data_IF_645940455855
#
_entry.id   IF_645940455855
#
_cell.length_a   1.000
_cell.length_b   1.000
_cell.length_c   1.000
_cell.angle_alpha   90.00
_cell.angle_beta   90.00
_cell.angle_gamma   90.00
#
_symmetry.space_group_name_H-M   'P 1'
#
loop_
_entity.id
_entity.type
_entity.pdbx_description
1 polymer ?
#
# COMPACT_ATOMS: atom_id res chain seq x y z
N UNK A 1 -34.55 -3.32 16.60
CA UNK A 1 -33.35 -3.94 16.93
C UNK A 1 -32.83 -4.57 16.00
N UNK A 2 -31.58 -4.32 15.58
CA UNK A 2 -31.13 -4.73 14.41
C UNK A 2 -30.10 -6.43 14.85
N UNK A 3 -30.44 -7.12 13.83
CA UNK A 3 -29.49 -8.65 14.11
C UNK A 3 -28.01 -8.28 14.18
N UNK A 4 -27.85 -9.23 14.81
CA UNK A 4 -26.55 -9.04 14.84
C UNK A 4 -25.30 -9.50 13.87
N UNK A 5 -26.07 -10.09 12.20
CA UNK A 5 -26.01 -10.34 11.38
C UNK A 5 -25.84 -8.81 10.64
N UNK A 6 -26.88 -7.95 11.04
CA UNK A 6 -26.72 -6.60 10.27
C UNK A 6 -25.86 -5.59 10.68
N UNK A 7 -25.45 -5.65 11.92
CA UNK A 7 -24.00 -5.29 12.50
C UNK A 7 -23.33 -5.67 11.94
N UNK A 8 -22.55 -6.82 11.75
CA UNK A 8 -21.64 -6.93 11.03
C UNK A 8 -21.45 -6.35 9.76
N UNK A 9 -22.52 -6.57 8.51
CA UNK A 9 -22.70 -6.13 7.95
C UNK A 9 -22.37 -4.72 7.53
N UNK A 10 -22.83 -3.52 8.63
CA UNK A 10 -22.83 -1.94 8.95
C UNK A 10 -21.42 -1.88 9.52
N UNK A 11 -19.89 -3.30 9.53
CA UNK A 11 -19.25 -2.79 10.04
C UNK A 11 -18.69 -1.99 11.47
N UNK A 12 -20.09 -2.40 12.79
CA UNK A 12 -20.69 -2.28 13.86
C UNK A 12 -19.84 -2.99 14.74
N UNK A 13 -18.34 -3.37 14.58
CA UNK A 13 -17.71 -4.97 15.12
C UNK A 13 -17.65 -4.42 16.49
N UNK A 14 -17.17 -3.32 16.92
CA UNK A 14 -17.10 -3.00 18.85
C UNK A 14 -18.61 -3.64 19.20
N UNK A 15 -19.54 -2.71 18.88
CA UNK A 15 -21.22 -3.30 19.32
C UNK A 15 -21.14 -4.54 19.56
N UNK A 16 -21.21 -5.25 18.61
CA UNK A 16 -21.31 -7.09 18.41
C UNK A 16 -20.74 -7.39 19.74
N UNK A 17 -19.33 -7.24 19.83
CA UNK A 17 -18.61 -7.64 21.10
C UNK A 17 -19.07 -7.07 22.33
N UNK A 18 -19.69 -5.81 22.70
CA UNK A 18 -20.36 -5.14 23.88
C UNK A 18 -21.52 -6.26 24.20
N UNK A 19 -22.67 -6.42 22.60
CA UNK A 19 -23.83 -7.32 22.84
C UNK A 19 -23.98 -8.56 23.23
N UNK A 20 -22.53 -9.06 22.69
CA UNK A 20 -22.28 -10.61 22.87
C UNK A 20 -21.44 -11.20 24.54
N UNK A 21 -20.99 -9.50 25.22
CA UNK A 21 -19.63 -10.11 26.11
C UNK A 21 -20.05 -11.36 27.17
N UNK A 22 -21.48 -11.32 27.14
CA UNK A 22 -22.03 -11.94 28.14
C UNK A 22 -22.87 -13.27 28.00
N UNK A 23 -23.05 -13.34 26.65
CA UNK A 23 -23.54 -14.35 25.64
C UNK A 23 -22.76 -15.85 25.67
N UNK A 24 -23.35 -16.96 25.98
CA UNK A 24 -22.94 -18.06 25.90
C UNK A 24 -23.41 -19.45 24.76
N UNK A 25 -24.12 -18.55 23.92
CA UNK A 25 -25.03 -18.86 23.03
C UNK A 25 -24.50 -19.54 21.82
N UNK A 26 -24.15 -20.58 21.43
CA UNK A 26 -22.89 -20.89 20.59
C UNK A 26 -23.84 -20.73 18.87
N UNK A 27 -24.70 -19.77 19.11
CA UNK A 27 -25.51 -18.98 17.36
C UNK A 27 -24.27 -17.68 17.51
N UNK A 28 -24.38 -17.07 18.77
CA UNK A 28 -23.65 -15.89 18.73
C UNK A 28 -22.27 -15.77 18.25
N UNK A 29 -21.75 -16.74 18.63
CA UNK A 29 -19.67 -17.29 18.87
C UNK A 29 -19.73 -16.53 17.45
N UNK A 30 -20.03 -17.04 15.88
CA UNK A 30 -19.66 -17.26 14.55
C UNK A 30 -19.77 -15.23 14.73
N UNK A 31 -20.77 -14.68 15.44
CA UNK A 31 -20.56 -13.14 15.03
C UNK A 31 -19.26 -12.35 15.88
N UNK A 32 -19.20 -12.91 16.87
CA UNK A 32 -18.01 -12.51 17.83
C UNK A 32 -16.65 -12.91 17.37
N UNK A 33 -16.68 -13.93 16.44
CA UNK A 33 -15.44 -14.70 15.48
C UNK A 33 -15.11 -13.20 14.32
N UNK A 34 -16.68 -13.14 13.69
CA UNK A 34 -16.21 -12.00 12.79
C UNK A 34 -16.29 -10.80 12.93
N UNK A 35 -16.28 -10.03 14.63
CA UNK A 35 -16.22 -8.77 14.88
C UNK A 35 -15.01 -8.85 15.52
N UNK A 36 -13.89 -9.74 15.88
CA UNK A 36 -12.50 -9.72 16.14
C UNK A 36 -12.15 -9.89 14.42
N UNK A 37 -12.35 -10.59 13.87
CA UNK A 37 -11.68 -10.40 12.69
C UNK A 37 -11.67 -8.77 12.01
N UNK A 38 -12.79 -8.17 11.96
CA UNK A 38 -13.19 -7.01 11.84
C UNK A 38 -12.41 -6.21 12.16
N UNK A 39 -11.90 -6.09 13.40
CA UNK A 39 -10.81 -5.64 14.20
C UNK A 39 -9.64 -5.63 14.36
N UNK A 40 -9.09 -7.09 13.03
CA UNK A 40 -7.61 -7.17 13.07
C UNK A 40 -7.20 -8.18 14.31
N UNK A 41 -7.84 -8.17 15.68
CA UNK A 41 -8.32 -9.50 16.21
C UNK A 41 -7.77 -10.74 16.76
N UNK A 42 -6.67 -11.20 15.67
CA UNK A 42 -7.02 -12.61 15.01
C UNK A 42 -7.05 -13.37 15.97
N UNK A 43 -5.36 -13.12 16.85
CA UNK A 43 -5.48 -14.03 18.40
C UNK A 43 -6.19 -13.86 19.03
N UNK A 44 -7.68 -13.23 19.01
CA UNK A 44 -8.56 -13.63 19.78
C UNK A 44 -9.68 -14.74 19.39
N UNK A 45 -9.94 -13.80 17.84
CA UNK A 45 -10.46 -15.27 17.12
C UNK A 45 -10.06 -16.78 17.39
N UNK A 46 -8.97 -16.58 17.68
CA UNK A 46 -8.41 -17.92 17.23
C UNK A 46 -8.71 -18.89 17.94
N UNK A 47 -8.26 -18.00 19.37
CA UNK A 47 -8.57 -18.33 20.86
C UNK A 47 -10.04 -19.15 20.83
N UNK A 48 -11.02 -18.13 20.48
CA UNK A 48 -12.61 -18.27 20.54
C UNK A 48 -13.36 -19.89 19.55
N UNK A 49 -12.37 -19.84 18.10
CA UNK A 49 -12.91 -20.82 17.65
C UNK A 49 -11.86 -22.52 18.49
N UNK A 50 -10.83 -22.60 18.88
CA UNK A 50 -10.42 -23.37 19.55
C UNK A 50 -11.28 -24.03 20.73
N UNK A 51 -11.90 -22.89 21.52
CA UNK A 51 -12.78 -22.74 22.86
C UNK A 51 -13.67 -23.46 22.44
N UNK A 52 -14.43 -23.22 20.91
CA UNK A 52 -15.90 -24.09 20.68
C UNK A 52 -15.61 -24.82 19.71
N UNK A 53 -14.60 -25.43 19.19
CA UNK A 53 -13.98 -26.11 18.48
C UNK A 53 -15.37 -27.54 18.27
N UNK A 54 -16.34 -27.90 17.32
CA UNK A 54 -16.71 -28.67 16.98
C UNK A 54 -18.39 -28.13 17.51
N UNK A 55 -18.64 -26.93 17.78
CA UNK A 55 -19.89 -26.68 18.65
C UNK A 55 -20.53 -25.41 17.28
N UNK A 56 -20.31 -25.63 15.92
CA UNK A 56 -20.64 -24.18 15.05
C UNK A 56 -21.90 -24.36 14.43
N UNK A 57 -22.24 -25.55 14.57
CA UNK A 57 -23.85 -26.01 13.78
C UNK A 57 -23.80 -25.72 12.16
N UNK A 58 -24.62 -24.49 11.87
CA UNK A 58 -24.40 -24.25 10.74
C UNK A 58 -23.66 -23.85 10.21
N UNK A 59 -22.87 -22.69 10.72
CA UNK A 59 -21.81 -21.99 10.78
C UNK A 59 -20.33 -22.75 10.54
N UNK A 60 -20.51 -23.84 10.56
CA UNK A 60 -19.30 -24.78 10.80
C UNK A 60 -18.08 -24.43 9.87
N UNK A 61 -18.71 -24.58 8.54
CA UNK A 61 -17.87 -24.52 7.02
C UNK A 61 -17.29 -22.88 6.55
N UNK A 62 -18.00 -21.64 7.39
CA UNK A 62 -17.50 -20.38 7.26
C UNK A 62 -16.59 -20.32 8.57
N UNK A 63 -16.66 -20.87 9.47
CA UNK A 63 -15.75 -21.01 10.79
C UNK A 63 -14.48 -22.09 10.22
N UNK A 64 -14.47 -22.70 9.61
CA UNK A 64 -12.99 -23.61 8.94
C UNK A 64 -12.55 -22.83 8.07
N UNK A 65 -13.22 -22.61 7.00
CA UNK A 65 -12.42 -21.48 5.98
C UNK A 65 -11.28 -20.24 6.51
N UNK A 66 -12.22 -19.49 7.52
CA UNK A 66 -11.67 -18.61 7.89
C UNK A 66 -10.52 -18.68 9.31
N UNK A 67 -11.06 -19.75 9.97
CA UNK A 67 -9.77 -20.30 10.28
C UNK A 67 -8.23 -20.65 9.65
N UNK A 68 -8.81 -21.65 8.72
CA UNK A 68 -7.04 -22.03 7.97
C UNK A 68 -6.87 -20.48 7.10
N UNK A 69 -7.63 -19.90 6.62
CA UNK A 69 -7.27 -18.24 6.82
C UNK A 69 -6.86 -17.68 7.32
N UNK A 70 -6.91 -17.13 8.34
CA UNK A 70 -6.44 -16.81 9.39
C UNK A 70 -5.18 -17.38 9.89
N UNK A 71 -4.67 -18.76 9.75
CA UNK A 71 -3.49 -19.38 10.21
C UNK A 71 -2.59 -19.24 9.26
N UNK A 72 -3.55 -18.86 8.20
CA UNK A 72 -2.29 -18.75 6.88
C UNK A 72 -1.86 -17.37 7.10
N UNK A 73 -2.73 -16.44 7.42
CA UNK A 73 -2.48 -15.08 7.50
C UNK A 73 -1.11 -14.44 8.85
N UNK A 74 -1.17 -15.42 9.77
CA UNK A 74 -0.41 -15.38 11.03
C UNK A 74 0.65 -16.52 10.89
N UNK A 75 1.44 -16.75 9.67
CA UNK A 75 2.23 -17.77 9.36
C UNK A 75 2.29 -18.78 10.06
N UNK A 76 1.32 -19.56 10.83
CA UNK A 76 1.10 -20.62 11.44
C UNK A 76 0.60 -22.02 10.80
N UNK A 77 1.79 -22.20 9.95
CA UNK A 77 1.28 -23.38 8.66
C UNK A 77 1.70 -24.57 9.43
N UNK A 78 1.81 -25.18 10.13
CA UNK A 78 2.08 -25.94 10.99
C UNK A 78 0.83 -26.66 11.46
N UNK A 79 0.36 -25.83 12.05
CA UNK A 79 -1.39 -25.57 12.85
C UNK A 79 -2.36 -25.72 11.88
N UNK A 80 -2.01 -24.82 10.71
CA UNK A 80 -2.65 -24.81 9.19
C UNK A 80 -2.99 -26.70 9.08
N UNK A 81 -1.73 -27.12 8.84
CA UNK A 81 -2.19 -28.35 8.40
C UNK A 81 -2.42 -29.29 9.50
N UNK A 82 -2.21 -29.09 10.58
CA UNK A 82 -2.76 -29.94 11.43
C UNK A 82 -4.61 -29.87 11.70
N UNK A 83 -5.24 -28.79 11.30
CA UNK A 83 -6.83 -28.10 11.30
C UNK A 83 -7.21 -28.16 10.17
N UNK A 84 -6.50 -28.64 9.22
CA UNK A 84 -7.01 -29.54 8.29
C UNK A 84 -6.96 -30.71 8.10
N UNK A 85 -6.15 -31.54 8.18
CA UNK A 85 -6.25 -32.92 8.69
C UNK A 85 -7.54 -32.92 9.98
N UNK A 86 -7.57 -32.38 10.81
CA UNK A 86 -8.72 -32.26 11.90
C UNK A 86 -10.18 -32.25 11.13
N UNK A 87 -10.57 -31.36 9.88
CA UNK A 87 -11.51 -30.89 9.48
C UNK A 87 -11.33 -31.98 8.07
N UNK A 88 -10.46 -32.40 7.80
CA UNK A 88 -10.79 -33.85 6.79
C UNK A 88 -11.39 -34.69 6.97
N UNK A 89 -11.12 -35.11 8.90
CA UNK A 89 -11.65 -36.17 9.68
C UNK A 89 -12.89 -36.07 9.58
N UNK A 90 -14.10 -34.96 9.94
CA UNK A 90 -15.44 -34.34 10.23
C UNK A 90 -16.18 -35.38 9.00
N UNK A 91 -17.11 -36.04 9.61
CA UNK A 91 -18.18 -36.29 8.52
C UNK A 91 -19.21 -35.15 8.28
N UNK A 92 -18.89 -34.82 7.10
CA UNK A 92 -19.80 -33.89 5.96
C UNK A 92 -20.76 -34.83 5.56
N UNK A 93 -21.77 -34.26 4.85
CA UNK A 93 -22.96 -34.07 3.52
C UNK A 93 -22.67 -33.57 2.61
N UNK A 94 -21.78 -32.09 2.91
CA UNK A 94 -22.27 -31.14 1.80
C UNK A 94 -21.04 -31.33 0.88
N UNK A 95 -20.81 -31.38 -0.63
CA UNK A 95 -20.09 -31.62 -1.54
C UNK A 95 -19.08 -30.50 -1.59
N UNK A 96 -19.48 -29.12 -1.76
CA UNK A 96 -18.90 -27.75 -1.01
C UNK A 96 -17.87 -27.84 -0.10
N UNK A 97 -18.30 -28.42 1.21
CA UNK A 97 -16.72 -28.59 2.04
C UNK A 97 -16.05 -29.79 1.95
N UNK A 98 -16.58 -30.97 0.77
CA UNK A 98 -15.52 -31.51 0.50
C UNK A 98 -14.31 -30.99 -0.52
N UNK A 99 -15.50 -30.28 -1.68
CA UNK A 99 -14.47 -29.63 -2.90
C UNK A 99 -13.42 -28.55 -1.66
N UNK A 100 -13.97 -27.49 -1.17
CA UNK A 100 -13.10 -27.13 -0.32
C UNK A 100 -11.71 -28.03 0.44
N UNK A 101 -12.26 -28.77 1.22
CA UNK A 101 -11.09 -29.67 1.58
C UNK A 101 -9.86 -30.41 1.17
N UNK A 102 -10.28 -30.63 -0.02
CA UNK A 102 -9.41 -30.83 -1.29
C UNK A 102 -8.57 -30.21 -1.73
N UNK A 103 -8.79 -29.12 -1.88
CA UNK A 103 -8.05 -27.80 -2.20
C UNK A 103 -7.31 -27.26 -1.51
N UNK A 104 -7.83 -27.12 0.23
CA UNK A 104 -7.01 -26.43 0.78
C UNK A 104 -5.34 -26.60 1.14
N UNK A 105 -5.43 -28.07 0.80
CA UNK A 105 -3.51 -28.47 1.35
C UNK A 105 -3.15 -27.54 0.26
N UNK A 106 -3.45 -27.53 -1.31
CA UNK A 106 -2.99 -26.69 -2.51
C UNK A 106 -2.76 -25.42 -2.09
N UNK A 107 -3.85 -24.95 -1.20
CA UNK A 107 -4.22 -23.48 -0.62
C UNK A 107 -2.66 -23.49 0.22
N UNK A 108 -2.70 -23.85 1.33
CA UNK A 108 -1.74 -23.50 2.54
C UNK A 108 -0.05 -23.87 1.81
N UNK A 109 -0.19 -24.87 0.90
CA UNK A 109 1.46 -25.15 0.03
C UNK A 109 1.93 -23.82 -0.39
N UNK A 110 0.52 -23.28 -1.32
CA UNK A 110 0.95 -22.00 -2.45
C UNK A 110 1.17 -21.23 -1.47
N UNK A 111 0.25 -20.46 -0.04
CA UNK A 111 0.42 -19.44 0.56
C UNK A 111 1.84 -19.67 1.36
N UNK A 112 1.89 -20.93 1.86
CA UNK A 112 3.63 -21.13 2.29
C UNK A 112 4.56 -21.36 1.17
N UNK A 113 4.48 -21.45 0.01
CA UNK A 113 6.17 -21.25 -1.03
C UNK A 113 6.07 -19.82 -1.14
N UNK A 114 5.11 -19.37 -1.43
CA UNK A 114 5.14 -17.90 -1.40
C UNK A 114 5.98 -17.05 -0.08
N UNK A 115 5.00 -17.13 1.06
CA UNK A 115 5.92 -17.02 2.33
C UNK A 115 7.52 -17.19 2.33
N UNK A 116 7.90 -18.42 1.77
CA UNK A 116 9.03 -19.02 1.77
C UNK A 116 10.10 -18.61 1.10
N UNK A 117 9.64 -18.20 -0.02
CA UNK A 117 9.68 -17.15 -1.35
C UNK A 117 10.23 -15.76 -1.28
N UNK A 118 9.30 -14.84 -0.32
CA UNK A 118 10.22 -13.74 0.87
C UNK A 118 10.86 -14.40 1.32
N UNK A 119 12.25 -14.65 1.14
CA UNK A 119 13.49 -14.89 1.75
C UNK A 119 13.42 -13.76 2.50
N UNK A 120 13.04 -13.26 3.67
CA UNK A 120 13.57 -11.90 4.18
C UNK A 120 14.61 -11.82 3.96
N UNK A 121 15.89 -10.93 3.70
CA UNK A 121 16.58 -10.28 4.00
C UNK A 121 17.39 -9.94 4.76
N UNK A 122 18.24 -10.88 5.87
CA UNK A 122 18.51 -10.23 7.10
C UNK A 122 19.16 -8.88 7.23
N UNK A 123 19.11 -8.44 8.32
CA UNK A 123 19.31 -6.85 8.69
C UNK A 123 20.74 -6.41 8.02
N UNK A 124 21.70 -7.36 7.78
CA UNK A 124 23.29 -7.90 7.76
C UNK A 124 22.98 -7.48 5.81
N UNK A 125 22.29 -8.51 5.42
CA UNK A 125 21.96 -8.35 3.75
C UNK A 125 21.67 -7.22 3.42
N UNK A 126 20.65 -6.80 4.18
CA UNK A 126 19.62 -4.93 3.59
C UNK A 126 21.01 -4.15 3.14
N UNK A 127 21.88 -4.14 4.51
CA UNK A 127 22.91 -2.83 4.85
C UNK A 127 24.00 -3.22 3.40
N UNK A 128 24.23 -4.16 3.48
CA UNK A 128 24.69 -4.98 2.44
C UNK A 128 24.65 -4.36 0.51
N UNK A 129 23.63 -4.44 0.30
CA UNK A 129 22.73 -4.01 -0.78
C UNK A 129 22.72 -2.54 -0.44
N UNK A 130 22.39 -1.96 0.08
CA UNK A 130 22.24 -0.66 0.43
C UNK A 130 23.84 0.07 0.58
N UNK A 131 24.80 -0.87 0.53
CA UNK A 131 26.17 0.36 0.86
C UNK A 131 27.00 -0.31 -0.17
N UNK A 132 26.44 -1.31 -1.27
CA UNK A 132 27.39 -1.61 -2.52
C UNK A 132 26.74 -1.76 -3.73
N UNK A 133 25.22 -2.16 -3.40
CA UNK A 133 24.74 -2.49 -5.11
C UNK A 133 24.06 -0.89 -5.69
N UNK A 134 24.49 -1.21 -7.22
CA UNK A 134 23.81 -0.24 -8.02
C UNK A 134 22.46 -0.76 -8.80
N UNK A 135 21.82 -1.63 -9.08
CA UNK A 135 20.63 -1.94 -9.83
C UNK A 135 19.72 -1.43 -8.68
N UNK A 136 19.20 -0.69 -9.73
CA UNK A 136 17.72 -0.40 -9.09
C UNK A 136 17.04 -1.10 -8.58
N UNK A 137 16.57 -2.02 -8.96
CA UNK A 137 15.11 -3.12 -8.71
C UNK A 137 16.02 -4.03 -7.54
N UNK A 138 16.82 -3.94 -6.98
CA UNK A 138 17.64 -4.63 -6.27
C UNK A 138 17.59 -3.68 -4.97
N UNK A 139 18.24 -2.55 -4.98
CA UNK A 139 18.02 -1.80 -3.99
C UNK A 139 16.67 -1.21 -3.65
N UNK A 140 15.66 -1.01 -4.60
CA UNK A 140 14.10 -1.02 -4.32
C UNK A 140 13.66 -2.15 -3.10
N UNK A 141 14.11 -3.42 -4.35
CA UNK A 141 13.67 -4.82 -2.68
C UNK A 141 14.36 -4.61 -1.54
N UNK A 142 15.32 -4.28 -1.53
CA UNK A 142 15.78 -4.20 0.42
C UNK A 142 15.11 -3.01 0.64
N UNK A 143 15.13 -1.88 0.10
CA UNK A 143 14.20 -0.89 0.84
C UNK A 143 12.59 -0.91 0.89
N UNK A 144 11.99 -2.02 0.26
CA UNK A 144 10.75 -1.66 0.99
C UNK A 144 11.17 -2.90 1.83
N UNK A 145 12.09 -3.82 2.17
CA UNK A 145 11.99 -5.15 2.92
C UNK A 145 12.08 -4.07 4.51
N UNK A 146 12.74 -3.32 4.53
CA UNK A 146 13.06 -2.43 5.75
C UNK A 146 12.06 -2.24 6.86
N UNK A 147 11.01 -1.64 6.00
CA UNK A 147 9.40 -1.89 6.72
C UNK A 147 9.24 -2.50 7.35
N UNK A 148 9.96 -3.83 7.95
CA UNK A 148 9.89 -4.73 8.64
C UNK A 148 10.91 -5.03 9.76
N UNK A 149 11.27 -4.53 9.92
CA UNK A 149 12.14 -3.63 10.79
C UNK A 149 12.62 -2.22 11.79
N UNK A 150 13.25 -1.98 12.30
CA UNK A 150 13.30 -0.40 12.87
C UNK A 150 14.19 0.33 12.22
N UNK A 151 13.54 1.63 11.85
CA UNK A 151 14.19 2.21 10.79
C UNK A 151 15.72 3.02 11.34
N UNK A 152 15.38 3.38 12.50
CA UNK A 152 17.21 3.43 12.97
C UNK A 152 18.18 3.00 12.50
N UNK A 153 17.80 1.84 12.77
CA UNK A 153 19.03 0.77 12.13
C UNK A 153 19.67 0.97 10.98
N UNK A 154 19.25 1.60 10.12
CA UNK A 154 19.10 1.63 9.06
C UNK A 154 19.64 3.15 8.52
N UNK A 155 19.11 3.87 9.11
CA UNK A 155 19.44 5.49 9.31
C UNK A 155 20.33 6.20 8.48
N UNK A 156 21.70 5.51 9.02
CA UNK A 156 23.14 5.98 8.43
C UNK A 156 23.39 5.35 7.32
N UNK A 157 22.89 3.71 6.83
CA UNK A 157 22.89 3.87 5.14
C UNK A 157 22.02 4.42 4.72
N UNK A 158 20.59 4.54 4.78
CA UNK A 158 19.62 5.32 4.17
C UNK A 158 20.17 6.54 4.03
N UNK A 159 20.75 7.11 4.57
CA UNK A 159 21.64 8.77 4.20
C UNK A 159 22.63 8.69 3.32
N UNK A 160 23.72 7.69 3.21
CA UNK A 160 24.68 7.35 2.48
C UNK A 160 23.63 7.12 1.05
N UNK A 161 22.86 6.33 0.83
CA UNK A 161 22.63 6.08 0.04
C UNK A 161 22.04 7.18 -1.22
N UNK A 162 21.23 8.41 0.12
CA UNK A 162 20.73 9.69 -0.83
C UNK A 162 22.07 10.21 -1.50
N UNK A 163 23.67 10.14 -0.57
CA UNK A 163 24.32 10.92 -1.43
C UNK A 163 24.97 10.53 -2.24
N UNK A 164 24.56 9.31 -2.86
CA UNK A 164 25.23 8.70 -4.19
C UNK A 164 24.93 9.56 -5.49
N UNK A 165 25.60 10.12 -6.25
CA UNK A 165 25.54 10.68 -7.73
C UNK A 165 24.71 9.47 -8.62
N UNK A 166 25.40 8.32 -8.73
CA UNK A 166 25.31 6.97 -9.67
C UNK A 166 23.97 6.40 -9.42
N UNK A 167 22.75 6.97 -8.38
CA UNK A 167 21.51 6.00 -8.08
C UNK A 167 20.33 7.17 -8.76
N UNK A 168 19.52 6.15 -9.38
CA UNK A 168 17.89 6.47 -10.47
C UNK A 168 17.45 7.44 -9.26
N UNK A 169 16.82 8.89 -9.61
CA UNK A 169 16.18 9.57 -8.60
C UNK A 169 14.97 9.01 -7.91
N UNK A 170 14.38 8.05 -8.61
CA UNK A 170 12.85 7.41 -7.50
C UNK A 170 13.76 6.46 -6.46
N UNK A 171 14.60 5.94 -6.96
CA UNK A 171 15.45 4.97 -5.89
C UNK A 171 16.00 5.94 -4.61
N UNK A 172 16.60 6.89 -5.05
CA UNK A 172 17.64 7.86 -4.48
C UNK A 172 16.73 8.64 -3.53
N UNK A 173 15.07 8.72 -4.10
CA UNK A 173 14.43 9.50 -2.85
C UNK A 173 13.67 8.21 -1.71
N UNK A 174 13.56 6.99 -2.07
CA UNK A 174 12.61 6.67 -1.67
C UNK A 174 13.36 6.30 0.22
N UNK A 175 14.73 6.53 0.29
CA UNK A 175 15.02 6.57 1.65
C UNK A 175 14.59 7.52 2.59
N UNK A 176 14.36 8.60 1.77
CA UNK A 176 13.43 9.88 2.69
C UNK A 176 11.90 9.79 3.25
N UNK A 177 11.29 9.14 1.91
CA UNK A 177 10.22 8.47 2.19
C UNK A 177 9.82 7.25 3.83
N UNK A 178 11.08 6.45 3.91
CA UNK A 178 11.51 5.74 4.94
C UNK A 178 11.64 6.14 6.16
N UNK A 179 12.45 7.59 5.87
CA UNK A 179 12.75 8.46 7.30
C UNK A 179 11.66 8.73 8.02
N UNK A 180 11.18 9.44 6.60
CA UNK A 180 9.62 10.35 7.22
C UNK A 180 8.48 9.60 7.85
N UNK A 181 7.94 8.08 7.46
CA UNK A 181 7.35 7.20 7.86
C UNK A 181 7.57 6.91 9.48
N UNK A 182 9.07 6.91 9.42
CA UNK A 182 9.84 6.24 10.48
C UNK A 182 10.06 7.59 11.44
N UNK A 183 9.87 8.48 11.09
CA UNK A 183 9.58 9.40 11.92
C UNK A 183 11.16 10.49 12.47
N UNK A 184 12.01 10.08 11.85
CA UNK A 184 13.49 10.68 12.00
C UNK A 184 13.39 12.07 12.54
N UNK A 185 14.13 11.79 13.53
CA UNK A 185 14.03 13.41 13.67
C UNK A 185 15.09 14.29 13.41
N UNK A 186 16.48 14.20 13.17
CA UNK A 186 17.66 14.78 13.02
C UNK A 186 17.47 15.35 11.38
N UNK A 187 18.06 16.26 11.42
CA UNK A 187 18.53 17.17 10.11
C UNK A 187 19.53 16.01 9.32
N UNK A 188 19.20 16.49 8.13
CA UNK A 188 19.77 15.91 7.04
C UNK A 188 19.79 16.31 6.08
N UNK A 189 20.98 16.79 5.64
CA UNK A 189 21.17 17.32 4.33
C UNK A 189 21.08 16.18 2.76
N UNK A 190 20.52 17.09 1.69
CA UNK A 190 20.49 15.96 0.38
C UNK A 190 20.72 16.94 -0.82
N UNK A 191 20.90 16.50 -1.83
CA UNK A 191 21.64 17.19 -2.82
C UNK A 191 20.26 16.60 -4.12
N UNK A 192 19.56 17.50 -4.24
CA UNK A 192 18.67 17.02 -5.80
C UNK A 192 17.99 18.31 -6.69
N UNK A 193 18.02 17.71 -7.85
CA UNK A 193 18.01 18.58 -9.08
C UNK A 193 18.78 19.28 -9.18
N UNK A 194 20.40 19.52 -8.51
CA UNK A 194 21.06 20.30 -8.45
C UNK A 194 20.90 21.33 -7.11
N UNK A 195 20.14 21.30 -6.58
CA UNK A 195 19.54 21.98 -4.96
C UNK A 195 20.25 21.60 -3.93
N UNK A 196 20.35 22.07 -2.59
CA UNK A 196 20.92 21.44 -1.31
C UNK A 196 20.13 21.38 -0.80
N UNK A 197 18.87 21.03 -0.15
CA UNK A 197 18.69 20.46 1.13
C UNK A 197 18.95 20.60 2.14
N UNK A 198 18.01 21.07 3.43
CA UNK A 198 18.67 20.56 4.62
C UNK A 198 17.25 20.37 5.77
N UNK A 199 16.63 19.53 5.71
CA UNK A 199 15.43 18.70 6.20
C UNK A 199 15.57 17.88 7.12
N UNK A 200 14.62 18.19 8.19
CA UNK A 200 14.15 17.06 9.16
C UNK A 200 13.46 16.32 8.77
N UNK A 201 13.25 15.45 8.43
CA UNK A 201 12.14 13.72 7.70
C UNK A 201 10.58 13.44 9.25
N UNK A 202 10.73 14.04 10.09
CA UNK A 202 9.93 13.72 10.68
C UNK A 202 8.54 15.14 10.67
N UNK A 203 9.78 16.09 10.42
CA UNK A 203 8.72 17.51 9.86
C UNK A 203 8.32 17.83 9.09
N UNK A 204 8.26 16.82 7.23
CA UNK A 204 8.40 17.32 6.87
C UNK A 204 6.97 16.22 6.46
N UNK A 205 5.88 16.57 5.30
CA UNK A 205 4.48 15.81 5.30
C UNK A 205 5.08 14.63 4.41
N UNK A 206 4.32 13.67 4.63
CA UNK A 206 4.31 12.29 3.87
C UNK A 206 3.72 13.13 2.79
N UNK A 207 4.19 11.70 1.23
CA UNK A 207 3.79 12.40 0.15
C UNK A 207 2.63 11.54 -0.32
N UNK A 208 1.77 11.73 -1.27
CA UNK A 208 0.52 11.01 -1.33
C UNK A 208 -0.73 11.28 -0.08
N UNK A 209 -0.47 11.43 0.68
CA UNK A 209 -1.39 11.57 1.86
C UNK A 209 -2.21 13.05 2.17
N UNK A 210 -1.81 14.18 1.57
CA UNK A 210 -2.32 15.64 1.72
C UNK A 210 -3.70 15.75 1.27
N UNK A 211 -4.20 15.87 1.87
CA UNK A 211 -6.07 16.88 0.95
C UNK A 211 -5.85 17.64 -0.25
N UNK A 212 -5.12 17.79 -0.83
CA UNK A 212 -4.54 18.97 -1.72
C UNK A 212 -4.17 17.55 -2.60
N UNK A 213 -4.00 16.35 -2.80
CA UNK A 213 -3.79 15.41 -3.66
C UNK A 213 -5.34 14.31 -4.01
N UNK A 214 -5.46 14.66 -2.97
CA UNK A 214 -7.33 14.17 -3.61
C UNK A 214 -7.76 15.09 -4.24
N UNK A 215 -7.83 16.39 -4.08
CA UNK A 215 -8.23 17.80 -5.08
C UNK A 215 -7.74 17.75 -6.87
N UNK A 216 -6.58 17.31 -6.71
CA UNK A 216 -5.81 17.36 -8.41
C UNK A 216 -6.36 16.23 -8.61
N UNK A 217 -5.96 14.88 -7.94
CA UNK A 217 -6.62 14.02 -8.79
C UNK A 217 -8.42 14.09 -9.00
N UNK A 218 -9.57 14.30 -8.60
CA UNK A 218 -10.69 14.96 -8.61
C UNK A 218 -11.17 15.77 -10.12
N UNK A 219 -10.12 16.98 -9.72
CA UNK A 219 -10.55 18.12 -11.14
C UNK A 219 -9.92 17.12 -12.37
N UNK A 220 -8.48 15.98 -11.92
CA UNK A 220 -8.15 15.65 -13.38
C UNK A 220 -9.08 14.34 -13.96
N UNK A 221 -9.94 13.83 -13.04
CA UNK A 221 -11.16 12.68 -13.39
C UNK A 221 -12.38 13.68 -13.52
N UNK A 222 -12.01 14.74 -13.40
CA UNK A 222 -13.45 15.53 -14.17
C UNK A 222 -13.59 16.03 -15.19
N UNK A 223 -12.34 16.53 -15.74
CA UNK A 223 -11.89 17.03 -16.64
C UNK A 223 -11.22 16.49 -18.19
N UNK A 224 -10.84 15.39 -17.75
CA UNK A 224 -10.44 14.62 -18.88
C UNK A 224 -11.35 13.40 -19.42
N UNK A 225 -12.51 13.49 -18.75
CA UNK A 225 -14.01 12.10 -18.71
C UNK A 225 -12.87 10.94 -19.65
N UNK A 226 -12.27 10.93 -20.13
CA UNK A 226 -11.50 9.58 -20.53
C UNK A 226 -10.49 8.96 -19.47
N UNK A 227 -11.02 7.85 -19.21
CA UNK A 227 -10.28 6.71 -17.93
C UNK A 227 -8.70 6.90 -18.51
N UNK A 228 -8.51 6.45 -19.74
CA UNK A 228 -6.96 6.05 -19.90
C UNK A 228 -6.13 7.55 -19.72
N UNK A 229 -6.56 8.57 -20.46
CA UNK A 229 -6.46 9.89 -19.58
C UNK A 229 -6.06 10.23 -18.81
N UNK A 230 -7.08 10.12 -17.44
CA UNK A 230 -6.75 10.57 -16.33
C UNK A 230 -5.92 9.36 -15.43
N UNK A 231 -5.61 8.06 -15.69
CA UNK A 231 -4.54 7.13 -15.30
C UNK A 231 -3.60 7.87 -15.94
N UNK A 232 -3.07 8.04 -16.87
CA UNK A 232 -1.94 8.95 -17.55
C UNK A 232 -1.76 10.38 -16.66
N UNK A 233 -2.50 10.60 -16.56
CA UNK A 233 -2.00 11.98 -15.76
C UNK A 233 -1.90 12.24 -14.33
N UNK A 234 -2.45 11.35 -13.44
CA UNK A 234 -2.17 10.71 -12.01
C UNK A 234 -0.87 10.14 -11.83
N UNK A 235 -0.08 9.29 -13.34
CA UNK A 235 0.85 8.76 -12.88
C UNK A 235 1.67 9.57 -12.88
N UNK A 236 2.05 10.71 -13.82
CA UNK A 236 2.76 12.07 -14.28
C UNK A 236 2.75 12.30 -12.81
N UNK A 237 1.35 12.86 -12.18
CA UNK A 237 1.39 13.62 -11.03
C UNK A 237 2.10 12.63 -9.62
N UNK A 238 2.04 11.51 -10.06
CA UNK A 238 3.01 10.76 -8.61
C UNK A 238 4.18 10.59 -8.80
N UNK A 239 4.73 10.61 -10.58
CA UNK A 239 5.88 10.86 -10.49
C UNK A 239 6.74 11.94 -10.72
N UNK A 240 5.77 13.18 -10.75
CA UNK A 240 6.61 14.41 -10.32
C UNK A 240 6.72 14.66 -8.38
N UNK A 241 5.81 14.31 -7.68
CA UNK A 241 5.81 14.25 -6.35
C UNK A 241 7.09 13.90 -6.01
N UNK A 242 7.44 12.63 -6.72
CA UNK A 242 8.70 11.74 -6.56
C UNK A 242 9.73 12.51 -6.93
N UNK A 243 9.59 12.87 -8.29
CA UNK A 243 10.86 13.95 -8.69
C UNK A 243 11.40 14.98 -7.70
N UNK A 244 9.96 16.12 -7.11
CA UNK A 244 10.52 17.26 -6.41
C UNK A 244 10.19 17.12 -4.93
N UNK A 245 10.15 16.51 -4.29
CA UNK A 245 10.74 15.89 -2.99
C UNK A 245 11.76 16.26 -2.70
N UNK A 246 12.49 17.33 -1.47
CA UNK A 246 11.34 17.67 -0.58
C UNK A 246 10.64 18.76 -0.66
N UNK A 247 10.34 19.18 -2.04
CA UNK A 247 9.91 20.55 -1.99
C UNK A 247 8.51 19.94 -2.16
N UNK A 248 7.91 20.81 -1.96
CA UNK A 248 5.57 21.21 -1.93
C UNK A 248 5.66 21.44 -3.62
N UNK A 249 4.98 20.19 -3.96
CA UNK A 249 4.68 20.55 -5.44
C UNK A 249 2.81 21.57 -5.14
N UNK A 250 2.60 21.01 -3.92
CA UNK A 250 1.26 21.79 -3.90
C UNK A 250 1.33 23.48 -3.68
N UNK A 251 2.75 23.95 -3.59
CA UNK A 251 3.28 25.56 -3.42
C UNK A 251 2.04 26.06 -5.13
N UNK A 252 1.75 25.67 -5.91
CA UNK A 252 1.03 25.60 -6.93
C UNK A 252 -0.18 25.42 -7.16
N UNK A 253 -1.06 26.46 -7.51
CA UNK A 253 -2.88 26.44 -7.31
C UNK A 253 -3.00 24.32 -7.84
N UNK A 254 -4.07 24.53 -7.35
CA UNK A 254 -4.52 23.21 -8.25
C UNK A 254 -4.90 22.88 -9.26
N UNK A 255 -5.45 23.84 -9.58
CA UNK A 255 -6.09 23.76 -11.26
C UNK A 255 -4.63 24.16 -12.30
N UNK A 256 -3.82 24.80 -11.51
CA UNK A 256 -2.45 25.24 -12.77
C UNK A 256 -1.78 23.90 -12.64
N UNK A 257 -1.68 23.08 -11.84
CA UNK A 257 -0.99 21.83 -11.40
C UNK A 257 -1.81 20.74 -12.22
N UNK A 258 -3.39 20.47 -12.47
CA UNK A 258 -4.32 19.79 -12.51
C UNK A 258 -4.02 19.79 -14.31
N UNK A 259 -4.08 21.32 -14.74
CA UNK A 259 -3.83 21.73 -16.07
C UNK A 259 -2.71 21.33 -16.82
N UNK A 260 -1.88 21.40 -15.87
CA UNK A 260 -0.09 20.70 -16.74
C UNK A 260 -0.22 19.45 -16.71
N UNK A 261 -0.77 18.52 -15.77
CA UNK A 261 -0.56 17.30 -16.09
C UNK A 261 -1.49 16.99 -17.29
N UNK A 262 -2.59 17.52 -17.02
CA UNK A 262 -3.50 17.07 -18.47
C UNK A 262 -2.80 17.31 -19.73
N UNK A 263 -2.21 18.53 -19.90
CA UNK A 263 -1.76 19.16 -20.38
C UNK A 263 -0.33 18.02 -21.23
N UNK A 264 0.49 17.31 -20.30
CA UNK A 264 1.35 16.60 -20.52
C UNK A 264 0.51 15.45 -20.71
N UNK A 265 -0.34 15.30 -20.46
CA UNK A 265 -1.00 13.86 -20.94
C UNK A 265 -1.42 13.43 -22.08
N UNK A 266 -2.11 14.43 -22.56
CA UNK A 266 -2.58 14.45 -24.21
C UNK A 266 -1.73 14.97 -24.96
N UNK A 267 0.00 15.14 -25.08
CA UNK A 267 0.72 15.25 -25.15
C UNK A 267 1.47 13.35 -25.61
N UNK A 268 1.60 12.71 -24.83
CA UNK A 268 1.31 11.57 -24.81
C UNK A 268 0.96 10.90 -25.53
N UNK A 269 -0.43 11.29 -25.44
CA UNK A 269 -1.27 10.42 -26.54
C UNK A 269 -1.51 10.42 -28.04
N UNK A 270 -0.64 11.39 -28.08
CA UNK A 270 -0.65 12.76 -29.18
C UNK A 270 -1.90 13.01 -29.42
N UNK A 271 -2.71 13.31 -28.84
CA UNK A 271 -4.08 14.46 -28.97
C UNK A 271 -3.96 15.71 -28.74
N UNK A 272 -4.62 16.21 -29.83
CA UNK A 272 -4.59 17.74 -30.27
C UNK A 272 -5.28 18.42 -29.33
N UNK A 273 -4.02 18.98 -28.50
CA UNK A 273 -4.81 20.28 -27.16
C UNK A 273 -4.81 21.30 -27.88
N UNK A 274 -5.81 21.87 -27.28
CA UNK A 274 -6.26 23.92 -26.68
C UNK A 274 -5.80 24.22 -25.96
N UNK A 275 -4.85 24.14 -25.48
CA UNK A 275 -4.05 24.80 -24.18
C UNK A 275 -4.69 26.00 -24.36
N UNK A 276 -5.55 27.28 -24.75
CA UNK A 276 -6.47 28.38 -24.48
C UNK A 276 -7.76 27.81 -23.29
N UNK A 277 -8.13 26.54 -24.34
CA UNK A 277 -9.76 26.15 -24.19
C UNK A 277 -9.21 25.61 -22.35
N UNK A 278 -8.34 25.02 -22.28
CA UNK A 278 -8.32 23.93 -20.94
C UNK A 278 -7.75 24.66 -20.09
N UNK A 279 -7.31 26.12 -20.12
CA UNK A 279 -6.69 27.31 -19.12
C UNK A 279 -7.90 27.71 -18.74
N UNK A 280 -9.07 28.22 -19.79
CA UNK A 280 -10.46 28.98 -19.12
C UNK A 280 -10.80 27.87 -19.00
N UNK A 281 -11.21 26.84 -18.93
CA UNK A 281 -11.84 25.80 -18.60
C UNK A 281 -11.57 25.67 -16.59
N UNK A 282 -10.48 25.99 -16.72
CA UNK A 282 -9.97 26.04 -15.53
C UNK A 282 -9.86 26.80 -14.80
N UNK A 283 -9.91 28.35 -15.44
CA UNK A 283 -10.08 29.54 -14.82
C UNK A 283 -8.51 29.94 -14.32
N UNK A 284 -7.35 29.85 -15.18
CA UNK A 284 -5.96 29.58 -15.26
C UNK A 284 -5.73 30.37 -16.68
N UNK A 285 -4.24 31.53 -15.84
CA UNK A 285 -3.68 31.97 -17.17
C UNK A 285 -2.73 30.82 -18.08
N UNK A 286 -3.28 31.06 -19.34
CA UNK A 286 -2.62 29.97 -20.38
C UNK A 286 -1.14 30.28 -20.88
N UNK A 287 -0.63 31.29 -20.04
CA UNK A 287 0.78 31.47 -20.21
C UNK A 287 1.64 30.79 -18.47
N UNK A 288 0.87 30.83 -17.64
CA UNK A 288 1.53 29.82 -16.25
C UNK A 288 1.39 28.48 -16.69
N UNK A 289 0.78 28.48 -17.49
CA UNK A 289 0.15 26.74 -17.54
C UNK A 289 1.07 26.21 -18.74
N UNK A 290 1.39 27.12 -19.85
CA UNK A 290 2.63 26.46 -20.55
C UNK A 290 4.00 26.99 -19.67
N UNK A 291 4.45 27.54 -19.22
CA UNK A 291 5.71 27.88 -18.54
C UNK A 291 5.98 26.81 -17.53
N UNK A 292 4.50 25.61 -16.59
CA UNK A 292 4.82 25.01 -15.43
C UNK A 292 4.51 23.60 -16.99
N UNK A 293 3.86 23.50 -18.01
CA UNK A 293 4.14 22.74 -18.33
C UNK A 293 5.47 22.24 -19.13
N UNK A 294 6.47 23.02 -19.74
CA UNK A 294 7.72 22.90 -19.59
C UNK A 294 8.48 22.31 -19.02
N UNK A 295 8.56 23.28 -17.63
CA UNK A 295 8.86 22.74 -16.74
C UNK A 295 8.77 21.13 -16.21
N UNK A 296 7.68 20.79 -15.89
CA UNK A 296 7.11 19.27 -15.59
C UNK A 296 8.12 18.53 -16.81
N UNK A 297 7.62 18.97 -17.83
CA UNK A 297 8.23 18.13 -19.18
C UNK A 297 9.68 18.01 -19.05
N UNK A 298 10.37 18.92 -18.32
CA UNK A 298 11.84 18.51 -18.74
C UNK A 298 12.37 18.16 -17.19
N UNK A 299 11.66 18.50 -16.34
CA UNK A 299 12.16 17.35 -14.96
C UNK A 299 11.97 15.95 -15.44
N UNK A 300 10.91 15.54 -16.19
CA UNK A 300 10.60 14.14 -16.39
C UNK A 300 11.30 13.39 -17.19
N UNK A 301 11.93 14.56 -18.05
CA UNK A 301 12.73 13.96 -19.16
C UNK A 301 14.23 13.80 -18.50
N UNK A 302 14.48 14.54 -17.80
CA UNK A 302 15.95 14.52 -16.32
C UNK A 302 16.01 13.04 -15.27
N UNK A 303 14.65 13.13 -14.83
CA UNK A 303 14.44 11.88 -14.15
C UNK A 303 14.04 10.70 -14.55
N UNK A 304 14.49 10.11 -16.09
CA UNK A 304 13.39 8.64 -15.88
C UNK A 304 13.05 7.90 -15.23
N UNK A 305 11.52 7.01 -15.06
CA UNK A 305 11.64 6.37 -14.19
C UNK A 305 12.01 4.46 -13.96
N UNK A 306 11.98 4.32 -13.50
CA UNK A 306 12.99 2.94 -13.35
C UNK A 306 12.28 1.79 -14.27
N UNK A 307 13.26 1.58 -15.44
CA UNK A 307 12.57 0.48 -16.69
C UNK A 307 12.69 -0.77 -15.90
N UNK A 308 12.25 -1.57 -16.01
CA UNK A 308 12.34 -2.77 -16.04
C UNK A 308 12.75 -3.64 -16.86
N UNK A 309 13.89 -4.19 -16.83
CA UNK A 309 14.94 -4.81 -18.19
C UNK A 309 13.81 -5.70 -18.59
N UNK A 310 13.86 -5.71 -20.27
CA UNK A 310 12.79 -7.03 -20.72
C UNK A 310 14.15 -7.97 -20.62
#
# INVERSE_FOLDING_TARGET
MDSLKTLIEKKQFQLVLDLTANTRGASDIPYRISAYIGLGKLDEALRLIKQYQGKFEDATFNIMKVHLEMLMTLNKYDIAYQELKYYQNLPYISQEVEEFLNGAEGMIRTHERNFQRIKRKSKEEIIEILEKETDSLILLSALTEIRNYNINDFSTHLIKLMARENINSFVGIYPLFLLVSGGYAQPLSLTKNGKLYTVVPKDLEPPFVNQNYEKVVAVIEEVAKDPSLSEVAVSLFNELIIILYPENIFDESINLLSGALLAIAYDHFQIPRHDAALAEGLGIDEGDLKDLVRKFKQLLIENPPIKAVE
#
